data_IF_444142775478
#
_entry.id   IF_444142775478
#
_cell.length_a   1.000
_cell.length_b   1.000
_cell.length_c   1.000
_cell.angle_alpha   90.00
_cell.angle_beta   90.00
_cell.angle_gamma   90.00
#
_symmetry.space_group_name_H-M   'P 1'
#
loop_
_entity.id
_entity.type
_entity.pdbx_description
1 polymer ?
#
# COMPACT_ATOMS: atom_id res chain seq x y z
N UNK A 1 -84.40 -64.79 2.58
CA UNK A 1 -83.37 -64.91 3.55
C UNK A 1 -82.17 -64.54 2.76
N UNK A 2 -81.60 -62.96 3.07
CA UNK A 2 -80.48 -62.49 2.32
C UNK A 2 -78.97 -62.71 3.22
N UNK A 3 -78.41 -63.20 1.86
CA UNK A 3 -77.29 -62.92 2.86
C UNK A 3 -76.30 -61.56 2.18
N UNK A 4 -75.88 -61.35 3.33
CA UNK A 4 -75.08 -60.16 3.37
C UNK A 4 -73.69 -60.46 2.63
N UNK A 5 -73.24 -59.96 2.15
CA UNK A 5 -72.08 -59.94 1.56
C UNK A 5 -70.76 -59.02 2.32
N UNK A 6 -70.00 -59.36 2.98
CA UNK A 6 -68.87 -58.54 3.44
C UNK A 6 -67.86 -57.88 2.64
N UNK A 7 -67.50 -56.42 2.44
CA UNK A 7 -66.85 -55.18 1.64
C UNK A 7 -65.33 -55.86 2.72
N UNK A 8 -64.19 -56.01 1.16
CA UNK A 8 -62.72 -55.80 2.03
C UNK A 8 -62.19 -54.14 2.52
N UNK A 9 -61.70 -54.19 3.24
CA UNK A 9 -60.88 -53.00 3.92
C UNK A 9 -59.87 -52.41 2.46
N UNK A 10 -59.84 -51.19 2.66
CA UNK A 10 -58.74 -50.30 1.49
C UNK A 10 -57.49 -51.08 2.62
N UNK A 11 -56.27 -51.34 1.36
CA UNK A 11 -55.05 -51.17 2.53
C UNK A 11 -54.09 -50.14 1.83
N UNK A 12 -53.51 -49.13 3.48
CA UNK A 12 -53.17 -48.20 3.62
C UNK A 12 -51.73 -48.06 2.75
N UNK A 13 -51.50 -47.91 1.55
CA UNK A 13 -49.98 -47.65 1.02
C UNK A 13 -49.14 -46.81 1.46
N UNK A 14 -48.23 -46.82 2.42
CA UNK A 14 -47.47 -46.01 3.07
C UNK A 14 -46.12 -45.38 1.76
N UNK A 15 -46.56 -44.68 1.27
CA UNK A 15 -45.46 -43.65 0.30
C UNK A 15 -44.54 -42.98 1.37
N UNK A 16 -43.42 -43.93 0.91
CA UNK A 16 -41.77 -43.44 1.41
C UNK A 16 -41.56 -42.30 0.62
N UNK A 17 -41.84 -41.08 1.21
CA UNK A 17 -41.57 -39.53 0.68
C UNK A 17 -39.87 -39.66 0.77
N UNK A 18 -38.63 -40.19 0.06
CA UNK A 18 -37.93 -40.01 0.05
C UNK A 18 -37.28 -38.24 -0.73
N UNK A 19 -36.38 -37.61 0.52
CA UNK A 19 -36.12 -36.43 0.48
C UNK A 19 -34.85 -36.14 -0.34
N UNK A 20 -34.82 -36.39 -1.13
CA UNK A 20 -33.67 -35.95 -1.94
C UNK A 20 -32.97 -34.36 -1.44
N UNK A 21 -32.12 -34.56 -0.46
CA UNK A 21 -31.08 -33.40 -0.07
C UNK A 21 -30.24 -33.12 -1.33
N UNK A 22 -30.90 -32.12 -1.75
CA UNK A 22 -29.82 -31.20 -3.10
C UNK A 22 -28.74 -30.64 -2.15
N UNK A 23 -27.87 -30.88 -1.83
CA UNK A 23 -26.31 -30.33 -1.46
C UNK A 23 -25.86 -29.31 -2.54
N UNK A 24 -26.71 -27.83 -2.13
CA UNK A 24 -25.71 -26.82 -2.61
C UNK A 24 -24.50 -26.63 -2.42
N UNK A 25 -23.51 -26.98 -3.53
CA UNK A 25 -21.89 -26.80 -3.34
C UNK A 25 -21.86 -25.58 -3.29
N UNK A 26 -22.03 -24.17 -2.62
CA UNK A 26 -21.14 -23.36 -2.70
C UNK A 26 -19.86 -22.69 -3.00
N UNK A 27 -19.32 -22.86 -3.77
CA UNK A 27 -18.36 -22.67 -4.61
C UNK A 27 -17.81 -21.40 -3.96
N UNK A 28 -17.36 -20.93 -2.81
CA UNK A 28 -16.16 -20.06 -2.53
C UNK A 28 -15.55 -19.45 -3.43
N UNK A 29 -15.99 -18.40 -4.25
CA UNK A 29 -14.71 -18.03 -5.19
C UNK A 29 -13.69 -17.19 -4.28
N UNK A 30 -12.69 -17.64 -4.22
CA UNK A 30 -11.65 -17.18 -3.25
C UNK A 30 -11.13 -15.58 -4.57
N UNK A 31 -11.90 -14.55 -3.82
CA UNK A 31 -11.41 -13.32 -4.23
C UNK A 31 -9.71 -13.40 -4.13
N UNK A 32 -9.03 -13.76 -5.03
CA UNK A 32 -7.51 -13.19 -4.94
C UNK A 32 -7.10 -11.68 -4.37
N UNK A 33 -6.39 -11.67 -3.01
CA UNK A 33 -6.50 -10.81 -2.32
C UNK A 33 -5.41 -10.25 -3.22
N UNK A 34 -4.69 -9.12 -3.48
CA UNK A 34 -4.00 -8.02 -4.00
C UNK A 34 -2.62 -8.28 -3.03
N UNK A 35 -1.54 -8.41 -3.49
CA UNK A 35 -0.55 -8.96 -2.92
C UNK A 35 -0.25 -7.79 -1.98
N UNK A 36 0.37 -7.77 -1.03
CA UNK A 36 0.12 -6.99 0.60
C UNK A 36 1.66 -6.38 -0.08
N UNK A 37 2.60 -6.53 -0.38
CA UNK A 37 3.43 -6.25 -1.08
C UNK A 37 3.96 -6.06 -2.51
N UNK A 38 4.49 -5.19 -3.37
CA UNK A 38 5.05 -5.69 -5.08
C UNK A 38 6.35 -4.48 -4.67
N UNK A 39 6.90 -5.63 -5.68
CA UNK A 39 8.73 -4.78 -6.22
C UNK A 39 8.41 -3.70 -7.48
N UNK A 40 8.82 -2.75 -7.38
CA UNK A 40 9.07 -2.17 -8.24
C UNK A 40 10.43 -2.60 -9.54
N UNK A 41 9.55 -3.43 -10.83
CA UNK A 41 10.84 -3.56 -11.54
C UNK A 41 10.48 -2.66 -13.55
N UNK A 42 11.54 -2.91 -14.00
CA UNK A 42 11.35 -2.30 -15.38
C UNK A 42 10.34 -3.12 -16.44
N UNK A 43 10.76 -4.29 -16.12
CA UNK A 43 9.99 -5.28 -17.22
C UNK A 43 8.21 -5.65 -16.88
N UNK A 44 7.80 -5.39 -15.95
CA UNK A 44 6.47 -5.63 -15.26
C UNK A 44 6.22 -4.35 -14.63
N UNK A 45 6.42 -3.91 -14.05
CA UNK A 45 6.02 -2.54 -13.36
C UNK A 45 5.87 -3.19 -12.15
N UNK A 46 4.73 -2.92 -11.16
CA UNK A 46 4.69 -3.63 -10.16
C UNK A 46 4.30 -4.98 -9.81
N UNK A 47 5.14 -5.80 -9.30
CA UNK A 47 5.44 -7.41 -9.63
C UNK A 47 5.31 -7.97 -7.95
N UNK A 48 4.41 -8.65 -7.68
CA UNK A 48 4.04 -9.42 -6.25
C UNK A 48 5.11 -9.65 -5.91
N UNK A 49 5.52 -9.42 -4.40
CA UNK A 49 7.05 -9.91 -3.68
C UNK A 49 6.72 -11.13 -2.42
N UNK A 50 7.11 -12.07 -2.57
CA UNK A 50 6.56 -13.04 -2.11
C UNK A 50 7.23 -12.85 -0.66
N UNK A 51 7.18 -13.45 1.05
CA UNK A 51 8.01 -13.08 1.78
C UNK A 51 7.70 -11.98 2.79
N UNK A 52 6.40 -11.09 1.83
CA UNK A 52 6.47 -9.41 2.74
C UNK A 52 5.26 -9.68 2.60
N UNK A 53 5.11 -8.52 4.28
CA UNK A 53 3.36 -8.45 4.93
C UNK A 53 3.67 -6.93 5.27
N UNK A 54 2.35 -6.35 5.32
CA UNK A 54 2.45 -5.33 5.69
C UNK A 54 2.31 -4.78 7.46
N UNK A 55 2.85 -4.49 8.19
CA UNK A 55 3.00 -4.66 9.74
C UNK A 55 2.91 -2.66 10.03
N UNK A 56 2.13 -2.17 10.63
CA UNK A 56 2.23 -1.06 11.12
C UNK A 56 2.21 0.29 9.90
N UNK A 57 1.43 0.28 8.64
CA UNK A 57 2.06 0.90 7.54
C UNK A 57 3.43 0.70 6.94
N UNK A 58 4.06 -0.38 6.69
CA UNK A 58 5.35 -0.65 6.50
C UNK A 58 5.79 -1.84 5.79
N UNK A 59 6.60 -1.99 5.06
CA UNK A 59 7.14 -3.54 4.74
C UNK A 59 7.48 -4.24 5.78
N UNK A 60 6.72 -5.72 6.28
CA UNK A 60 8.29 -6.35 6.93
C UNK A 60 8.17 -7.35 5.69
N UNK A 61 9.83 -7.65 5.62
CA UNK A 61 10.25 -8.60 4.59
C UNK A 61 11.32 -9.79 4.94
N UNK A 62 10.53 -10.96 4.62
CA UNK A 62 11.71 -11.96 5.23
C UNK A 62 13.31 -11.76 4.71
N UNK A 63 13.80 -12.66 5.62
CA UNK A 63 15.49 -12.15 5.61
C UNK A 63 15.64 -13.10 4.32
N UNK A 64 14.98 -14.18 4.02
CA UNK A 64 15.61 -14.86 2.39
C UNK A 64 15.06 -13.38 1.58
N UNK A 65 13.77 -13.31 1.54
CA UNK A 65 13.59 -12.24 0.24
C UNK A 65 14.30 -10.70 0.59
N UNK A 66 15.11 -10.01 1.25
CA UNK A 66 15.80 -9.32 1.44
C UNK A 66 17.12 -9.20 0.75
N UNK A 67 17.66 -10.47 0.95
CA UNK A 67 18.72 -11.27 -0.05
C UNK A 67 18.16 -10.82 -1.22
N UNK A 68 17.53 -11.40 -1.71
CA UNK A 68 16.87 -11.26 -3.21
C UNK A 68 16.75 -10.08 -3.73
N UNK A 69 16.29 -9.44 -3.36
CA UNK A 69 16.18 -7.84 -3.63
C UNK A 69 17.04 -7.24 -4.71
N UNK A 70 16.91 -6.59 -5.73
CA UNK A 70 17.60 -5.98 -6.27
C UNK A 70 17.83 -4.51 -5.86
N UNK A 71 19.04 -3.87 -5.33
CA UNK A 71 19.21 -2.94 -4.76
C UNK A 71 20.11 -2.13 -5.32
N UNK A 72 20.13 -0.39 -5.51
CA UNK A 72 20.46 0.50 -6.19
C UNK A 72 22.02 0.32 -5.78
N UNK A 73 22.89 1.34 -6.21
CA UNK A 73 23.99 1.66 -5.57
C UNK A 73 24.40 2.31 -4.46
N UNK A 74 23.10 3.02 -3.70
CA UNK A 74 22.85 3.09 -2.64
C UNK A 74 22.57 1.59 -1.30
N UNK A 75 22.55 0.89 -1.77
CA UNK A 75 21.77 0.03 -1.18
C UNK A 75 20.38 -0.19 -0.94
N UNK A 76 19.60 0.71 -1.85
CA UNK A 76 18.49 0.72 -1.25
C UNK A 76 17.46 -0.13 -2.47
N UNK A 77 16.02 -0.52 -2.21
CA UNK A 77 15.65 -1.63 -3.20
C UNK A 77 14.41 -0.84 -2.76
N UNK A 78 13.32 -0.45 -3.87
CA UNK A 78 11.91 -0.02 -3.92
C UNK A 78 11.09 -1.10 -4.04
N UNK A 79 9.91 -1.06 -2.94
CA UNK A 79 8.81 -1.88 -2.44
C UNK A 79 7.18 -1.09 -2.26
N UNK A 80 6.72 -0.98 -3.25
CA UNK A 80 5.04 -0.68 -2.91
C UNK A 80 4.28 -1.56 -2.17
N UNK A 81 4.02 -1.25 -1.23
CA UNK A 81 3.45 -1.60 0.34
C UNK A 81 2.47 0.07 0.80
N UNK A 82 1.15 -0.64 1.18
CA UNK A 82 0.18 -0.29 2.13
C UNK A 82 0.00 1.28 0.91
N UNK A 83 -0.18 1.37 -0.24
CA UNK A 83 -1.04 2.23 -0.95
C UNK A 83 0.44 3.24 -1.59
N UNK A 84 1.68 3.21 -1.21
CA UNK A 84 2.76 4.16 -1.63
C UNK A 84 4.28 3.22 -1.32
N UNK A 85 5.25 4.33 -2.52
CA UNK A 85 6.44 3.61 -1.92
C UNK A 85 6.88 3.71 -1.06
N UNK A 86 8.16 2.45 -0.94
CA UNK A 86 9.28 2.75 0.30
C UNK A 86 10.50 2.62 -0.43
N UNK A 87 10.99 3.51 0.23
CA UNK A 87 12.83 2.33 -0.02
C UNK A 87 13.08 1.34 1.72
N UNK A 88 13.62 0.19 0.88
CA UNK A 88 14.10 -0.55 2.00
C UNK A 88 15.74 -0.84 1.98
N UNK A 89 16.41 -0.83 2.94
CA UNK A 89 17.52 -1.22 3.06
C UNK A 89 18.06 -2.26 3.11
N UNK A 90 19.20 -3.38 3.26
CA UNK A 90 19.99 -4.50 3.51
C UNK A 90 19.36 -4.72 4.73
N UNK A 91 19.28 -4.27 5.86
CA UNK A 91 18.43 -4.65 6.80
C UNK A 91 17.22 -5.03 7.16
N UNK A 92 16.19 -4.45 6.23
CA UNK A 92 14.85 -4.73 5.96
C UNK A 92 14.16 -3.15 7.02
N UNK A 93 14.74 -2.20 7.02
CA UNK A 93 14.20 -1.28 7.19
C UNK A 93 13.83 -0.21 6.25
N UNK A 94 12.69 0.54 6.58
CA UNK A 94 11.81 1.21 5.52
C UNK A 94 11.90 2.50 5.69
N UNK A 95 11.53 3.18 4.31
CA UNK A 95 11.08 4.54 4.53
C UNK A 95 9.84 4.69 3.85
N UNK A 96 8.85 5.03 4.13
CA UNK A 96 7.55 5.48 3.27
C UNK A 96 8.08 7.37 2.32
N UNK A 97 8.47 7.51 1.24
CA UNK A 97 9.07 7.94 0.59
C UNK A 97 7.39 9.16 -0.82
N UNK A 98 7.71 10.08 -1.02
CA UNK A 98 5.99 10.53 -1.91
C UNK A 98 7.15 9.81 -3.01
N UNK A 99 5.88 9.79 -3.60
CA UNK A 99 5.20 9.66 -5.39
C UNK A 99 5.92 10.64 -6.18
N UNK A 100 6.86 10.63 -7.49
CA UNK A 100 7.12 11.21 -8.28
C UNK A 100 6.54 10.69 -9.57
N UNK A 101 5.66 10.92 -10.22
CA UNK A 101 5.58 10.12 -11.66
C UNK A 101 4.88 9.07 -11.02
N UNK A 102 5.32 7.84 -11.65
CA UNK A 102 4.82 6.20 -11.47
C UNK A 102 5.87 5.56 -10.61
N UNK A 103 6.60 6.36 -9.77
CA UNK A 103 7.64 5.55 -8.99
C UNK A 103 7.98 6.74 -8.06
N UNK A 104 8.72 5.96 -7.10
CA UNK A 104 9.27 6.87 -5.87
C UNK A 104 10.15 8.10 -6.39
N UNK A 105 10.21 8.79 -5.61
CA UNK A 105 11.22 9.92 -5.45
C UNK A 105 12.59 9.75 -5.55
N UNK A 106 13.51 9.98 -6.43
CA UNK A 106 14.80 9.49 -6.67
C UNK A 106 15.54 10.55 -5.55
N UNK A 107 16.48 10.43 -4.89
CA UNK A 107 16.99 11.08 -3.81
C UNK A 107 17.81 12.45 -4.82
N UNK A 108 17.54 13.28 -4.05
CA UNK A 108 17.94 14.68 -4.64
C UNK A 108 18.96 15.20 -3.15
N UNK A 109 20.57 15.58 -4.38
CA UNK A 109 21.52 16.13 -3.09
C UNK A 109 21.62 15.11 -1.88
N UNK A 110 21.26 13.78 -1.99
CA UNK A 110 21.87 12.57 -0.74
C UNK A 110 20.47 12.46 -0.02
N UNK A 111 19.20 13.29 -0.53
CA UNK A 111 18.47 13.33 0.71
C UNK A 111 16.70 12.81 0.15
N UNK A 112 15.86 12.18 1.00
CA UNK A 112 14.81 11.50 0.22
C UNK A 112 13.49 12.60 1.03
N UNK A 113 12.30 12.96 1.04
CA UNK A 113 11.38 12.90 1.32
C UNK A 113 10.66 12.04 1.51
N UNK A 114 10.75 11.58 3.27
CA UNK A 114 10.01 10.61 3.70
C UNK A 114 8.56 10.90 4.33
N UNK A 115 7.82 10.32 4.37
CA UNK A 115 6.48 10.72 5.18
C UNK A 115 6.65 10.19 6.74
N UNK A 116 5.92 10.94 7.40
CA UNK A 116 6.26 11.36 9.02
C UNK A 116 4.29 11.56 9.22
N UNK A 117 3.39 10.40 9.34
CA UNK A 117 2.32 9.90 8.95
C UNK A 117 2.09 11.28 7.74
N UNK A 118 1.17 12.52 8.05
CA UNK A 118 0.49 13.02 7.20
C UNK A 118 1.26 13.96 6.79
N UNK A 119 2.70 14.34 7.37
CA UNK A 119 3.50 14.99 7.16
C UNK A 119 4.73 14.39 6.53
N UNK A 120 5.70 15.35 6.05
CA UNK A 120 6.88 15.12 5.22
C UNK A 120 8.09 15.78 5.77
N UNK A 121 9.35 14.40 6.06
CA UNK A 121 10.47 15.24 6.64
C UNK A 121 11.65 14.66 5.27
N UNK A 122 12.80 15.45 5.82
CA UNK A 122 14.16 15.42 5.00
C UNK A 122 15.02 13.87 5.66
N UNK A 123 14.94 13.04 5.17
CA UNK A 123 15.86 12.38 5.60
C UNK A 123 16.94 11.71 4.34
N UNK A 124 18.05 11.12 5.37
CA UNK A 124 19.48 10.86 4.43
C UNK A 124 19.01 9.40 3.51
N UNK A 125 20.40 8.67 3.17
CA UNK A 125 19.76 7.33 2.84
C UNK A 125 20.13 6.50 3.56
N UNK A 126 20.66 6.64 4.96
CA UNK A 126 20.49 5.65 5.85
C UNK A 126 19.01 5.47 6.96
N UNK A 127 18.36 5.96 6.30
CA UNK A 127 16.71 6.35 7.07
C UNK A 127 16.71 7.56 8.05
N UNK A 128 18.31 8.22 8.54
CA UNK A 128 17.88 9.16 9.40
C UNK A 128 17.30 10.38 9.16
N UNK A 129 16.42 10.94 10.10
CA UNK A 129 15.93 12.54 9.51
C UNK A 129 17.29 13.47 9.99
N UNK A 130 17.25 14.12 8.87
CA UNK A 130 18.54 15.39 8.55
C UNK A 130 18.28 16.60 8.58
N UNK A 131 16.65 16.82 8.15
CA UNK A 131 16.23 18.17 8.82
C UNK A 131 15.21 18.34 10.02
N UNK A 132 15.68 18.90 10.97
CA UNK A 132 14.60 18.94 12.03
C UNK A 132 13.39 19.43 12.49
N UNK A 133 12.17 19.23 12.09
CA UNK A 133 10.79 19.07 11.89
C UNK A 133 10.20 18.24 10.94
N UNK A 134 8.96 18.45 10.57
CA UNK A 134 7.91 18.44 9.41
C UNK A 134 7.25 19.49 9.07
N UNK A 135 6.77 19.12 7.67
CA UNK A 135 6.08 19.80 7.07
C UNK A 135 4.65 19.63 6.62
N UNK A 136 3.35 20.52 5.68
CA UNK A 136 2.86 20.07 5.20
C UNK A 136 2.98 19.25 3.86
N UNK A 137 4.20 20.35 3.33
CA UNK A 137 4.70 19.55 2.05
C UNK A 137 6.17 20.54 2.26
N UNK A 138 6.87 20.06 0.80
CA UNK A 138 8.21 20.75 0.68
C UNK A 138 8.90 20.31 -0.86
N UNK A 139 9.52 21.19 -0.94
CA UNK A 139 9.83 20.54 -2.39
C UNK A 139 11.38 19.78 -2.02
N UNK A 140 12.16 18.95 -3.20
CA UNK A 140 13.46 18.45 -2.69
C UNK A 140 14.48 19.69 -2.70
N UNK A 141 15.58 19.26 -1.79
CA UNK A 141 16.48 20.00 -2.00
C UNK A 141 16.93 20.60 -3.20
N UNK A 142 17.61 21.82 -3.77
CA UNK A 142 18.29 22.23 -4.68
C UNK A 142 19.07 22.88 -4.39
N UNK A 143 20.22 23.09 -5.09
CA UNK A 143 21.45 24.37 -4.39
C UNK A 143 21.44 24.20 -2.85
N UNK A 144 21.36 23.30 -1.84
CA UNK A 144 21.37 23.20 -0.39
C UNK A 144 20.39 23.72 0.39
N UNK A 145 19.27 24.30 -0.64
CA UNK A 145 17.97 24.71 -0.57
C UNK A 145 16.95 24.07 -0.43
N UNK A 146 15.61 24.43 0.30
CA UNK A 146 14.54 23.43 -0.31
C UNK A 146 13.48 24.73 0.38
N UNK A 147 12.30 24.81 -0.47
CA UNK A 147 10.97 25.26 0.06
C UNK A 147 10.51 24.28 0.40
N UNK A 148 9.91 24.58 1.79
CA UNK A 148 8.48 24.14 2.62
C UNK A 148 7.32 25.06 2.66
N UNK A 149 6.12 23.88 3.41
CA UNK A 149 4.99 25.28 3.61
C UNK A 149 4.23 24.37 4.65
N UNK A 150 3.90 25.44 5.75
CA UNK A 150 2.72 24.85 6.80
C UNK A 150 1.42 25.16 6.75
N UNK A 151 0.74 24.21 6.73
CA UNK A 151 -0.72 24.76 6.50
C UNK A 151 -1.17 24.85 5.25
N UNK A 152 -0.34 24.34 4.34
CA UNK A 152 -0.65 24.32 2.98
C UNK A 152 -1.71 22.83 2.45
N UNK A 153 -2.40 22.83 1.82
CA UNK A 153 -3.33 21.98 0.93
C UNK A 153 -3.44 21.51 0.15
N UNK A 154 -3.59 20.40 -0.81
CA UNK A 154 -4.19 20.38 -1.90
C UNK A 154 -5.33 20.76 -2.36
N UNK A 155 -5.15 21.46 -3.48
CA UNK A 155 -5.95 22.26 -4.45
C UNK A 155 -6.66 21.28 -5.18
N UNK A 156 -7.03 21.88 -6.17
CA UNK A 156 -8.18 21.26 -7.12
C UNK A 156 -7.34 20.63 -8.40
N UNK A 157 -6.98 19.08 -8.71
CA UNK A 157 -6.50 19.03 -9.82
C UNK A 157 -6.75 19.57 -10.93
N UNK A 158 -5.83 20.19 -12.12
CA UNK A 158 -5.91 20.50 -12.77
C UNK A 158 -6.43 19.39 -14.56
N UNK A 159 -6.48 20.35 -15.13
CA UNK A 159 -7.28 19.07 -16.62
C UNK A 159 -6.03 18.18 -17.04
N UNK A 160 -4.92 18.36 -16.36
CA UNK A 160 -3.93 16.96 -16.71
C UNK A 160 -3.70 16.37 -15.53
N UNK A 161 -4.25 16.48 -14.41
CA UNK A 161 -4.43 15.82 -13.08
C UNK A 161 -3.61 16.38 -12.29
N UNK A 162 -2.85 17.42 -12.66
CA UNK A 162 -1.76 17.51 -11.42
C UNK A 162 -2.57 18.47 -10.42
N UNK A 163 -2.42 18.45 -9.25
CA UNK A 163 -2.72 18.95 -7.96
C UNK A 163 -1.64 19.86 -7.40
N UNK A 164 -1.95 21.18 -7.41
CA UNK A 164 -1.74 22.00 -6.66
C UNK A 164 -1.67 22.06 -5.08
N UNK A 165 -0.48 22.58 -4.88
CA UNK A 165 -0.23 23.36 -3.11
C UNK A 165 -0.92 24.27 -2.71
N UNK A 166 -1.86 24.80 -1.92
CA UNK A 166 -2.29 26.12 -1.92
C UNK A 166 -2.38 26.50 -0.64
N UNK A 167 -2.36 27.83 -0.40
CA UNK A 167 -2.56 28.63 1.24
C UNK A 167 -1.14 28.24 1.91
N UNK A 168 -1.26 28.41 2.83
CA UNK A 168 -0.16 27.63 3.91
C UNK A 168 0.61 29.53 4.20
N UNK A 169 1.95 28.67 4.79
CA UNK A 169 3.35 30.03 4.81
C UNK A 169 4.24 28.64 3.93
N UNK A 170 4.90 29.28 2.69
CA UNK A 170 6.31 29.13 2.85
C UNK A 170 7.01 29.68 2.74
N UNK A 171 7.87 28.76 2.93
CA UNK A 171 9.51 29.42 3.46
C UNK A 171 10.78 28.62 2.95
N UNK A 172 11.85 29.45 2.79
CA UNK A 172 12.57 28.33 2.21
C UNK A 172 13.73 28.15 3.69
N UNK A 173 14.68 27.02 3.76
CA UNK A 173 15.24 26.06 4.50
C UNK A 173 16.15 25.80 3.78
N UNK A 174 17.42 25.90 4.75
CA UNK A 174 18.65 25.35 4.67
C UNK A 174 18.46 24.12 5.16
N UNK A 175 19.58 23.28 5.08
CA UNK A 175 19.95 21.17 5.49
C UNK A 175 20.05 21.41 6.85
N UNK A 176 20.11 22.37 7.58
CA UNK A 176 19.77 22.39 9.46
C UNK A 176 18.43 22.71 10.04
N UNK A 177 17.77 22.70 8.91
CA UNK A 177 16.60 23.33 8.88
C UNK A 177 16.24 24.67 9.07
N UNK A 178 17.06 25.67 8.99
CA UNK A 178 17.24 27.57 9.76
C UNK A 178 16.30 28.00 8.34
N UNK A 179 15.45 28.89 8.46
CA UNK A 179 15.33 29.72 7.46
C UNK A 179 15.86 30.39 6.60
N UNK A 180 16.03 30.28 5.51
CA UNK A 180 16.72 31.09 4.67
C UNK A 180 16.18 32.11 3.52
N UNK A 181 16.83 33.23 3.49
CA UNK A 181 16.13 34.47 2.24
C UNK A 181 15.92 33.67 0.62
#
# INVERSE_FOLDING_TARGET
MIVRQARPAPASGRFARSLALLGVLASASALAQAPACQLLTDEHGLWPLPGCEVVDHRPKISAGTLKDLNYDDHGLAVVYADQGFHYVDRKGRSLPVLTWDNGPETPQEGLLRGRIGKRIGYFDLTFRQVVPGTFDFGWPFQEGVAEVCNGCRRGTPDADGHTPMEGGEWFRIDRAGRRVK
#
